data_IF_131037164945
#
_entry.id   IF_131037164945
#
_cell.length_a   1.000
_cell.length_b   1.000
_cell.length_c   1.000
_cell.angle_alpha   90.00
_cell.angle_beta   90.00
_cell.angle_gamma   90.00
#
_symmetry.space_group_name_H-M   'P 1'
#
loop_
_entity.id
_entity.type
_entity.pdbx_description
1 polymer ?
2 water ?
#
# COMPACT_ATOMS: atom_id res chain seq x y z
C UNK A 1 -13.07 11.04 16.86
N UNK A 2 -14.00 11.20 15.92
CA UNK A 2 -13.97 10.46 14.67
C UNK A 2 -12.80 10.93 13.80
N UNK A 3 -12.41 12.19 13.98
CA UNK A 3 -11.30 12.77 13.24
C UNK A 3 -10.00 12.04 13.54
N UNK A 4 -9.83 11.65 14.80
CA UNK A 4 -8.64 10.92 15.23
C UNK A 4 -8.60 9.53 14.60
N UNK A 5 -9.77 8.93 14.41
CA UNK A 5 -9.86 7.61 13.80
C UNK A 5 -9.40 7.63 12.35
N UNK A 6 -9.83 8.66 11.62
CA UNK A 6 -9.44 8.82 10.22
C UNK A 6 -7.94 9.07 10.11
N UNK A 7 -7.42 9.89 11.01
CA UNK A 7 -5.99 10.21 11.04
C UNK A 7 -5.16 8.97 11.37
N UNK A 8 -5.69 8.11 12.23
CA UNK A 8 -5.02 6.85 12.56
C UNK A 8 -5.03 5.90 11.37
N UNK A 9 -6.10 5.95 10.58
CA UNK A 9 -6.22 5.07 9.42
C UNK A 9 -5.26 5.48 8.31
N UNK A 10 -5.13 6.79 8.11
CA UNK A 10 -4.20 7.33 7.13
C UNK A 10 -2.77 6.92 7.45
N UNK A 11 -2.37 7.10 8.71
CA UNK A 11 -1.03 6.73 9.14
C UNK A 11 -0.83 5.22 9.03
N UNK A 12 -1.89 4.47 9.28
CA UNK A 12 -1.86 3.01 9.15
C UNK A 12 -1.68 2.59 7.70
N UNK A 13 -2.48 3.17 6.81
CA UNK A 13 -2.41 2.85 5.39
C UNK A 13 -1.09 3.29 4.77
N UNK A 14 -0.53 4.37 5.29
CA UNK A 14 0.75 4.87 4.80
C UNK A 14 1.86 3.87 5.13
N UNK A 15 1.84 3.35 6.35
CA UNK A 15 2.82 2.36 6.77
C UNK A 15 2.68 1.07 5.96
N UNK A 16 1.43 0.67 5.70
CA UNK A 16 1.17 -0.51 4.89
C UNK A 16 1.67 -0.34 3.46
N UNK A 17 1.41 0.83 2.89
CA UNK A 17 1.86 1.13 1.53
C UNK A 17 3.39 1.12 1.44
N UNK A 18 4.05 1.65 2.46
CA UNK A 18 5.50 1.65 2.51
C UNK A 18 6.05 0.23 2.55
N UNK A 19 5.35 -0.65 3.26
CA UNK A 19 5.74 -2.06 3.34
C UNK A 19 5.59 -2.75 1.99
N UNK A 20 4.51 -2.43 1.28
CA UNK A 20 4.26 -3.02 -0.03
C UNK A 20 5.30 -2.56 -1.04
N UNK A 21 5.76 -1.32 -0.90
CA UNK A 21 6.83 -0.81 -1.74
C UNK A 21 8.14 -1.54 -1.44
N UNK A 22 8.38 -1.83 -0.17
CA UNK A 22 9.56 -2.59 0.23
C UNK A 22 9.48 -4.03 -0.28
N UNK A 23 8.28 -4.59 -0.29
CA UNK A 23 8.05 -5.93 -0.81
C UNK A 23 8.33 -5.98 -2.31
N UNK A 24 7.88 -4.95 -3.01
CA UNK A 24 8.11 -4.84 -4.45
C UNK A 24 9.61 -4.78 -4.74
N UNK A 25 10.32 -3.98 -3.95
CA UNK A 25 11.77 -3.84 -4.09
C UNK A 25 12.47 -5.17 -3.83
N UNK A 26 11.95 -5.93 -2.87
CA UNK A 26 12.51 -7.23 -2.54
C UNK A 26 12.30 -8.23 -3.67
N UNK A 27 11.07 -8.31 -4.16
CA UNK A 27 10.72 -9.26 -5.21
C UNK A 27 11.43 -8.93 -6.53
N UNK A 28 11.56 -7.63 -6.82
CA UNK A 28 12.28 -7.19 -8.01
C UNK A 28 13.77 -7.51 -7.89
N UNK A 29 14.30 -7.41 -6.68
CA UNK A 29 15.69 -7.76 -6.43
C UNK A 29 15.90 -9.26 -6.65
N UNK A 30 14.88 -10.05 -6.34
CA UNK A 30 14.93 -11.49 -6.55
C UNK A 30 14.94 -11.84 -8.03
N UNK A 31 14.20 -11.07 -8.83
CA UNK A 31 14.19 -11.27 -10.27
C UNK A 31 15.59 -11.00 -10.83
N UNK A 32 16.36 -12.07 -10.99
CA UNK A 32 17.73 -11.96 -11.46
C UNK A 32 18.71 -11.75 -10.32
C UNK B 1 -12.74 19.51 5.61
N UNK B 2 -12.45 19.45 6.91
CA UNK B 2 -11.38 18.61 7.42
C UNK B 2 -11.72 17.13 7.29
N UNK B 3 -12.98 16.80 7.55
CA UNK B 3 -13.48 15.44 7.39
C UNK B 3 -13.22 14.93 5.98
N UNK B 4 -13.63 15.73 5.00
CA UNK B 4 -13.49 15.38 3.59
C UNK B 4 -12.04 15.19 3.17
N UNK B 5 -11.16 16.05 3.65
CA UNK B 5 -9.74 15.98 3.31
C UNK B 5 -9.13 14.66 3.76
N UNK B 6 -9.43 14.28 5.00
CA UNK B 6 -8.93 13.03 5.57
C UNK B 6 -9.52 11.82 4.86
N UNK B 7 -10.81 11.90 4.55
CA UNK B 7 -11.50 10.81 3.87
C UNK B 7 -10.96 10.61 2.46
N UNK B 8 -10.66 11.70 1.76
CA UNK B 8 -10.07 11.61 0.43
C UNK B 8 -8.67 11.01 0.47
N UNK B 9 -7.94 11.27 1.56
CA UNK B 9 -6.59 10.73 1.71
C UNK B 9 -6.64 9.22 1.90
N UNK B 10 -7.64 8.76 2.65
CA UNK B 10 -7.83 7.33 2.87
C UNK B 10 -8.17 6.62 1.56
N UNK B 11 -9.10 7.19 0.80
CA UNK B 11 -9.50 6.61 -0.48
C UNK B 11 -8.34 6.59 -1.47
N UNK B 12 -7.50 7.62 -1.39
CA UNK B 12 -6.29 7.70 -2.22
C UNK B 12 -5.29 6.60 -1.86
N UNK B 13 -5.00 6.49 -0.57
CA UNK B 13 -4.02 5.52 -0.09
C UNK B 13 -4.51 4.08 -0.26
N UNK B 14 -5.82 3.88 -0.13
CA UNK B 14 -6.39 2.56 -0.31
C UNK B 14 -6.27 2.12 -1.77
N UNK B 15 -6.51 3.04 -2.69
CA UNK B 15 -6.39 2.76 -4.12
C UNK B 15 -4.96 2.41 -4.50
N UNK B 16 -4.00 3.15 -3.94
CA UNK B 16 -2.59 2.86 -4.18
C UNK B 16 -2.23 1.50 -3.58
N UNK B 17 -2.78 1.21 -2.41
CA UNK B 17 -2.56 -0.06 -1.73
C UNK B 17 -2.93 -1.25 -2.60
N UNK B 18 -4.11 -1.16 -3.22
CA UNK B 18 -4.62 -2.25 -4.04
C UNK B 18 -3.79 -2.44 -5.30
N UNK B 19 -3.29 -1.35 -5.87
CA UNK B 19 -2.43 -1.46 -7.05
C UNK B 19 -1.08 -2.08 -6.69
N UNK B 20 -0.57 -1.76 -5.50
CA UNK B 20 0.68 -2.35 -5.04
C UNK B 20 0.51 -3.84 -4.79
N UNK B 21 -0.64 -4.23 -4.24
CA UNK B 21 -0.91 -5.63 -3.96
C UNK B 21 -1.07 -6.44 -5.24
N UNK B 22 -1.66 -5.82 -6.26
CA UNK B 22 -1.83 -6.46 -7.56
C UNK B 22 -0.48 -6.71 -8.23
N UNK B 23 0.44 -5.76 -8.07
CA UNK B 23 1.78 -5.88 -8.62
C UNK B 23 2.58 -6.96 -7.89
N UNK B 24 2.44 -6.99 -6.57
CA UNK B 24 3.13 -7.98 -5.74
C UNK B 24 2.68 -9.40 -6.10
N UNK B 25 1.38 -9.55 -6.34
CA UNK B 25 0.82 -10.84 -6.71
C UNK B 25 1.45 -11.38 -7.99
N UNK B 26 1.65 -10.49 -8.96
CA UNK B 26 2.25 -10.87 -10.23
C UNK B 26 3.74 -11.17 -10.08
N UNK B 27 4.42 -10.41 -9.24
CA UNK B 27 5.85 -10.61 -9.02
C UNK B 27 6.14 -11.92 -8.30
N UNK B 28 5.27 -12.28 -7.36
CA UNK B 28 5.42 -13.54 -6.62
C UNK B 28 5.29 -14.74 -7.55
N UNK B 29 4.39 -14.63 -8.52
CA UNK B 29 4.20 -15.69 -9.51
C UNK B 29 5.45 -15.88 -10.36
N UNK B 30 6.04 -14.78 -10.80
CA UNK B 30 7.24 -14.83 -11.63
C UNK B 30 8.44 -15.40 -10.89
N UNK B 31 8.60 -15.01 -9.63
CA UNK B 31 9.75 -15.44 -8.84
C UNK B 31 9.52 -16.82 -8.24
N UNK B 32 8.26 -17.25 -8.20
CA UNK B 32 7.92 -18.56 -7.70
C UNK B 32 7.63 -18.59 -6.21
N UNK B 33 7.30 -17.43 -5.65
CA UNK B 33 6.98 -17.34 -4.23
C UNK B 33 5.53 -17.73 -3.98
N UNK B 34 5.18 -17.95 -2.72
#
# INVERSE_FOLDING_TARGET
XRMKQLEDKIEELLSKNYHLENEIARLKKLVGERX
XRMKQLEDKIEELLSKNYHLENEIARLKKLVGERX
#
